data_IF_140430391068
#
_entry.id   IF_140430391068
#
_cell.length_a   1.000
_cell.length_b   1.000
_cell.length_c   1.000
_cell.angle_alpha   90.00
_cell.angle_beta   90.00
_cell.angle_gamma   90.00
#
_symmetry.space_group_name_H-M   'P 1'
#
loop_
_entity.id
_entity.type
_entity.pdbx_description
1 polymer ?
#
# COMPACT_ATOMS: atom_id res chain seq x y z
N UNK A 1 -51.77 -12.58 54.06
CA UNK A 1 -52.08 -11.33 54.20
C UNK A 1 -51.36 -10.56 52.86
N UNK A 2 -51.82 -9.98 52.39
CA UNK A 2 -51.60 -9.06 51.09
C UNK A 2 -50.81 -8.06 51.97
N UNK A 3 -49.68 -7.43 51.48
CA UNK A 3 -48.74 -6.95 51.93
C UNK A 3 -49.02 -5.53 51.74
N UNK A 4 -49.79 -4.97 53.33
CA UNK A 4 -50.24 -3.71 52.58
C UNK A 4 -49.82 -2.44 52.48
N UNK A 5 -48.25 -2.99 52.34
CA UNK A 5 -47.08 -1.88 51.91
C UNK A 5 -47.27 -1.46 50.51
N UNK A 6 -47.53 -2.94 49.44
CA UNK A 6 -47.67 -2.61 48.05
C UNK A 6 -48.98 -2.11 47.72
N UNK A 7 -50.08 -1.37 48.34
CA UNK A 7 -50.90 -0.71 48.41
C UNK A 7 -50.77 0.96 48.25
N UNK A 8 -49.57 1.40 49.01
CA UNK A 8 -49.14 2.45 48.96
C UNK A 8 -48.87 3.25 47.52
N UNK A 9 -48.34 2.16 46.99
CA UNK A 9 -47.62 3.08 45.63
C UNK A 9 -48.65 3.49 44.39
N UNK A 10 -49.79 2.55 44.50
CA UNK A 10 -51.01 2.53 44.08
C UNK A 10 -52.21 3.59 44.64
N UNK A 11 -52.03 3.70 45.57
CA UNK A 11 -53.32 4.74 46.26
C UNK A 11 -51.97 6.31 45.69
N UNK A 12 -50.95 6.24 45.55
CA UNK A 12 -50.14 7.65 45.28
C UNK A 12 -50.12 8.11 43.65
N UNK A 13 -50.36 6.37 42.65
CA UNK A 13 -50.93 6.77 41.63
C UNK A 13 -52.14 6.68 41.33
N UNK A 14 -53.01 6.88 42.40
CA UNK A 14 -54.46 6.75 41.43
C UNK A 14 -54.91 5.75 41.24
N UNK A 15 -54.46 4.46 41.56
CA UNK A 15 -54.84 2.99 40.56
C UNK A 15 -55.98 2.22 41.41
N UNK A 16 -56.50 3.04 42.43
CA UNK A 16 -57.04 2.32 43.51
C UNK A 16 -58.34 2.70 43.16
N UNK A 17 -59.72 1.32 43.61
CA UNK A 17 -60.92 1.58 43.05
C UNK A 17 -61.12 2.55 44.73
N UNK A 18 -62.53 3.06 44.55
CA UNK A 18 -63.22 3.72 45.62
C UNK A 18 -63.21 3.03 46.88
N UNK A 19 -63.46 1.81 46.54
CA UNK A 19 -63.87 1.09 48.02
C UNK A 19 -62.18 0.17 48.54
N UNK A 20 -60.89 -0.09 47.81
CA UNK A 20 -59.56 -0.22 48.25
C UNK A 20 -59.19 1.01 48.84
N UNK A 21 -59.54 2.30 48.76
CA UNK A 21 -58.85 3.84 49.37
C UNK A 21 -59.65 3.60 50.71
N UNK A 22 -60.73 3.41 50.65
CA UNK A 22 -61.71 3.53 51.95
C UNK A 22 -60.76 2.50 52.96
N UNK A 23 -60.53 1.21 52.76
CA UNK A 23 -60.47 0.44 53.29
C UNK A 23 -58.43 0.17 53.48
N UNK A 24 -57.45 1.30 52.75
CA UNK A 24 -56.42 1.68 52.64
C UNK A 24 -56.23 2.53 53.91
N UNK A 25 -57.16 3.66 53.61
CA UNK A 25 -57.69 5.05 54.30
C UNK A 25 -57.27 4.28 56.16
N UNK A 26 -59.06 3.14 55.87
CA UNK A 26 -58.79 2.89 57.78
C UNK A 26 -57.22 1.94 57.89
N UNK A 27 -56.66 1.72 57.24
CA UNK A 27 -55.73 0.49 57.05
C UNK A 27 -53.98 1.74 57.69
N UNK A 28 -53.82 2.95 57.41
CA UNK A 28 -53.32 4.19 57.69
C UNK A 28 -53.62 4.67 58.87
N UNK A 29 -55.20 4.27 59.55
CA UNK A 29 -55.27 4.71 60.89
C UNK A 29 -54.89 4.01 61.85
N UNK A 30 -55.45 2.74 61.55
CA UNK A 30 -54.96 2.12 62.33
C UNK A 30 -53.05 1.29 62.17
N UNK A 31 -52.70 1.70 61.77
CA UNK A 31 -51.18 1.20 61.58
C UNK A 31 -50.05 2.26 61.56
N UNK A 32 -49.75 2.47 62.54
CA UNK A 32 -48.69 3.97 62.54
C UNK A 32 -47.34 3.46 61.75
N UNK A 33 -46.81 2.49 61.65
CA UNK A 33 -45.60 1.58 60.66
C UNK A 33 -46.11 1.94 59.71
N UNK A 34 -47.36 1.82 59.03
CA UNK A 34 -47.44 2.03 57.64
C UNK A 34 -48.10 3.62 57.22
N UNK A 35 -48.32 3.90 58.17
CA UNK A 35 -48.55 5.71 57.83
C UNK A 35 -47.45 6.48 57.87
N UNK A 36 -46.19 6.15 58.82
CA UNK A 36 -44.33 6.30 58.57
C UNK A 36 -44.05 5.94 57.10
N UNK A 37 -44.59 4.97 56.59
CA UNK A 37 -43.63 4.39 55.54
C UNK A 37 -44.61 5.23 54.61
N UNK A 38 -45.90 5.18 54.36
CA UNK A 38 -46.83 6.07 53.22
C UNK A 38 -46.20 7.78 53.41
N UNK A 39 -46.09 8.05 54.42
CA UNK A 39 -45.23 9.47 54.55
C UNK A 39 -44.00 9.55 53.88
N UNK A 40 -43.04 8.89 53.89
CA UNK A 40 -41.95 9.18 53.39
C UNK A 40 -42.09 9.30 52.02
N UNK A 41 -42.74 7.56 51.59
CA UNK A 41 -43.16 7.27 49.62
C UNK A 41 -43.45 8.86 49.62
N UNK A 42 -44.33 9.19 50.17
CA UNK A 42 -45.28 10.41 49.13
C UNK A 42 -44.12 11.72 49.77
N UNK A 43 -43.48 11.43 50.29
CA UNK A 43 -42.60 12.78 50.57
C UNK A 43 -41.55 12.68 49.37
N UNK A 44 -40.74 11.42 48.99
CA UNK A 44 -40.38 10.50 47.87
C UNK A 44 -40.86 11.42 46.70
N UNK A 45 -42.40 11.17 46.20
CA UNK A 45 -42.83 11.44 45.22
C UNK A 45 -43.12 12.62 44.78
N UNK A 46 -43.20 13.20 45.95
CA UNK A 46 -43.68 15.14 46.01
C UNK A 46 -42.19 15.73 45.49
N UNK A 47 -40.69 15.14 45.66
CA UNK A 47 -40.04 15.52 45.81
C UNK A 47 -39.33 15.51 44.12
N UNK A 48 -40.12 14.38 43.37
CA UNK A 48 -39.61 14.19 41.99
C UNK A 48 -40.29 15.60 40.94
N UNK A 49 -40.14 16.30 40.68
CA UNK A 49 -40.34 17.24 39.67
C UNK A 49 -41.41 17.22 38.64
N UNK A 50 -42.28 17.91 38.30
CA UNK A 50 -43.11 17.76 37.29
C UNK A 50 -42.13 17.51 35.49
N UNK A 51 -40.93 18.24 36.01
CA UNK A 51 -40.02 18.21 34.60
C UNK A 51 -38.99 16.89 34.50
N UNK A 52 -39.41 15.97 35.62
CA UNK A 52 -38.48 14.83 35.40
C UNK A 52 -39.43 13.95 34.72
N UNK A 53 -40.56 13.90 35.00
CA UNK A 53 -41.33 12.58 34.16
C UNK A 53 -42.01 13.19 32.65
N UNK A 54 -42.03 14.66 32.79
CA UNK A 54 -41.54 15.22 31.22
C UNK A 54 -40.80 14.48 30.25
N UNK A 55 -39.80 15.05 31.14
CA UNK A 55 -38.34 14.40 30.28
C UNK A 55 -38.50 12.74 29.91
N UNK A 56 -38.89 12.21 31.13
CA UNK A 56 -38.50 10.48 30.49
C UNK A 56 -40.07 9.91 29.47
N UNK A 57 -41.17 10.63 29.59
CA UNK A 57 -41.95 10.71 28.83
C UNK A 57 -41.69 10.74 27.48
N UNK A 58 -40.81 12.06 27.12
CA UNK A 58 -40.30 12.43 25.80
C UNK A 58 -39.19 11.41 25.34
N UNK A 59 -38.52 11.16 26.18
CA UNK A 59 -37.35 10.16 26.07
C UNK A 59 -37.85 9.04 25.47
N UNK A 60 -38.89 8.36 26.66
CA UNK A 60 -39.93 7.14 25.63
C UNK A 60 -40.83 7.25 25.14
N UNK A 61 -41.07 8.50 24.13
CA UNK A 61 -42.22 8.58 22.75
C UNK A 61 -40.65 8.52 21.78
N UNK A 62 -39.81 9.11 21.46
CA UNK A 62 -38.19 9.26 20.85
C UNK A 62 -38.21 7.69 20.62
N UNK A 63 -37.93 6.75 21.61
CA UNK A 63 -37.62 5.56 21.39
C UNK A 63 -38.55 4.78 20.99
N UNK A 64 -40.24 5.37 21.26
CA UNK A 64 -40.88 4.51 20.24
C UNK A 64 -40.89 4.41 19.04
N UNK A 65 -40.67 5.50 18.68
CA UNK A 65 -40.98 6.33 17.11
C UNK A 65 -40.10 5.87 15.91
N UNK A 66 -38.64 4.94 16.93
CA UNK A 66 -37.54 4.54 16.02
C UNK A 66 -37.71 3.43 15.72
N UNK A 67 -39.04 3.05 16.10
CA UNK A 67 -39.23 1.41 15.26
C UNK A 67 -39.94 1.23 14.03
N UNK A 68 -40.19 2.30 13.26
CA UNK A 68 -41.19 2.26 12.24
C UNK A 68 -40.93 2.35 10.85
N UNK A 69 -39.53 2.23 10.64
CA UNK A 69 -39.00 2.58 9.01
C UNK A 69 -38.11 1.38 9.11
N UNK A 70 -38.27 0.45 8.67
CA UNK A 70 -37.98 -0.63 8.08
C UNK A 70 -37.36 -0.18 6.61
N UNK A 71 -35.84 -0.33 6.07
CA UNK A 71 -35.12 0.63 5.18
C UNK A 71 -35.50 -0.82 4.22
N UNK A 72 -35.85 -0.53 2.99
CA UNK A 72 -36.14 -1.63 2.13
C UNK A 72 -34.69 -2.55 1.76
N UNK A 73 -34.19 -3.46 2.73
CA UNK A 73 -32.96 -4.58 2.56
C UNK A 73 -32.43 -5.13 1.19
N UNK A 74 -33.87 -5.36 0.07
CA UNK A 74 -33.32 -5.91 -1.29
C UNK A 74 -32.12 -4.54 -1.79
N UNK A 75 -32.79 -3.49 -1.34
CA UNK A 75 -31.84 -2.47 -2.53
C UNK A 75 -30.46 -2.54 -1.86
N UNK A 76 -30.23 -2.46 -0.60
CA UNK A 76 -29.30 -2.55 0.39
C UNK A 76 -28.21 -3.51 -0.05
N UNK A 77 -28.93 -5.06 -0.78
CA UNK A 77 -28.00 -6.24 -0.87
C UNK A 77 -27.65 -6.25 -1.94
N UNK A 78 -28.19 -5.38 -2.96
CA UNK A 78 -27.84 -5.46 -4.18
C UNK A 78 -26.87 -4.41 -4.99
N UNK A 79 -26.97 -3.31 -4.00
CA UNK A 79 -25.94 -2.03 -3.70
C UNK A 79 -24.38 -2.78 -3.50
N UNK A 80 -24.35 -3.54 -2.47
CA UNK A 80 -23.68 -4.37 -1.41
C UNK A 80 -22.73 -5.50 -2.60
N UNK A 81 -23.44 -6.31 -3.22
CA UNK A 81 -23.68 -7.38 -4.11
C UNK A 81 -22.62 -6.37 -5.37
N UNK A 82 -22.99 -5.47 -6.29
CA UNK A 82 -22.30 -4.30 -6.93
C UNK A 82 -20.89 -4.17 -6.43
N UNK A 83 -20.58 -3.38 -5.66
CA UNK A 83 -19.48 -3.24 -5.17
C UNK A 83 -18.33 -3.67 -4.80
N UNK A 84 -19.13 -5.08 -4.56
CA UNK A 84 -18.29 -6.83 -4.44
C UNK A 84 -17.64 -6.68 -6.04
N UNK A 85 -18.14 -6.98 -6.61
CA UNK A 85 -18.18 -7.48 -8.09
C UNK A 85 -16.97 -6.47 -8.49
N UNK A 86 -17.35 -4.84 -8.47
CA UNK A 86 -16.47 -4.01 -8.86
C UNK A 86 -15.17 -4.14 -8.06
N UNK A 87 -15.27 -4.43 -7.10
CA UNK A 87 -13.56 -4.64 -6.15
C UNK A 87 -13.17 -6.16 -6.66
N UNK A 88 -13.80 -6.71 -6.72
CA UNK A 88 -13.62 -8.30 -7.38
C UNK A 88 -12.43 -8.29 -8.83
N UNK A 89 -13.30 -7.39 -9.49
CA UNK A 89 -12.93 -7.20 -11.21
C UNK A 89 -11.58 -6.34 -10.85
N UNK A 90 -11.56 -5.26 -10.06
CA UNK A 90 -10.65 -3.96 -9.81
C UNK A 90 -9.21 -4.69 -9.38
N UNK A 91 -9.73 -5.65 -7.94
CA UNK A 91 -9.02 -6.36 -7.54
C UNK A 91 -8.14 -7.56 -8.42
N UNK A 92 -8.80 -8.07 -8.94
CA UNK A 92 -8.35 -9.23 -10.21
C UNK A 92 -7.69 -8.21 -11.48
N UNK A 93 -8.03 -7.36 -11.36
CA UNK A 93 -7.57 -6.64 -12.58
C UNK A 93 -5.93 -5.88 -12.14
N UNK A 94 -5.83 -5.95 -10.60
CA UNK A 94 -4.52 -5.54 -10.53
C UNK A 94 -3.46 -6.48 -10.40
N UNK A 95 -4.30 -7.66 -10.13
CA UNK A 95 -3.64 -9.11 -9.69
C UNK A 95 -3.18 -9.85 -10.82
N UNK A 96 -3.77 -9.67 -12.09
CA UNK A 96 -3.88 -10.44 -13.01
C UNK A 96 -2.61 -9.22 -14.47
N UNK A 97 -2.85 -8.23 -14.14
CA UNK A 97 -1.52 -7.25 -14.55
C UNK A 97 -0.36 -7.53 -13.70
N UNK A 98 -0.15 -7.60 -12.40
CA UNK A 98 0.69 -7.98 -11.49
C UNK A 98 1.71 -9.10 -11.99
N UNK A 99 0.80 -10.28 -12.33
CA UNK A 99 1.51 -11.42 -12.60
C UNK A 99 2.12 -11.35 -14.05
N UNK A 100 1.31 -10.68 -15.12
CA UNK A 100 1.88 -10.56 -16.57
C UNK A 100 3.36 -9.99 -16.35
N UNK A 101 3.40 -8.56 -15.60
CA UNK A 101 4.30 -7.94 -14.97
C UNK A 101 5.53 -8.84 -14.44
N UNK A 102 5.20 -9.22 -13.40
CA UNK A 102 6.54 -10.54 -13.08
C UNK A 102 7.19 -11.04 -13.84
N UNK A 103 5.87 -11.86 -15.00
CA UNK A 103 6.06 -12.56 -16.02
C UNK A 103 7.23 -12.11 -16.82
N UNK A 104 7.16 -10.12 -17.20
CA UNK A 104 7.65 -9.37 -17.76
C UNK A 104 9.02 -8.66 -17.44
N UNK A 105 9.10 -8.67 -15.96
CA UNK A 105 10.15 -8.47 -15.18
C UNK A 105 11.23 -9.51 -14.79
N UNK A 106 10.99 -10.95 -14.86
CA UNK A 106 11.44 -11.63 -15.12
C UNK A 106 11.85 -12.31 -16.87
N UNK A 107 11.59 -11.25 -17.87
CA UNK A 107 12.45 -11.08 -18.82
C UNK A 107 13.73 -10.46 -18.64
N UNK A 108 13.78 -9.37 -18.25
CA UNK A 108 15.18 -8.66 -17.82
C UNK A 108 15.91 -9.56 -17.16
N UNK A 109 15.33 -10.48 -15.82
CA UNK A 109 16.12 -11.09 -14.82
C UNK A 109 16.56 -12.56 -15.21
N UNK A 110 16.40 -12.80 -16.26
CA UNK A 110 16.30 -14.18 -17.49
C UNK A 110 17.69 -13.85 -17.98
N UNK A 111 17.94 -12.49 -18.68
CA UNK A 111 19.36 -11.98 -20.13
C UNK A 111 20.12 -11.27 -18.61
N UNK A 112 19.65 -10.69 -17.76
CA UNK A 112 20.71 -9.73 -17.36
C UNK A 112 21.40 -10.60 -16.35
N UNK A 113 22.77 -9.67 -16.32
CA UNK A 113 23.91 -10.35 -15.22
C UNK A 113 25.00 -8.99 -15.27
N UNK A 114 25.07 -8.74 -14.05
CA UNK A 114 26.10 -8.01 -13.96
C UNK A 114 27.55 -8.06 -14.67
N UNK A 115 28.34 -7.10 -15.49
CA UNK A 115 29.19 -7.50 -16.32
C UNK A 115 30.24 -7.58 -15.21
N UNK A 116 31.06 -8.97 -15.93
CA UNK A 116 32.63 -9.43 -15.15
C UNK A 116 33.32 -8.47 -15.50
N UNK A 117 34.05 -7.74 -14.13
CA UNK A 117 35.29 -7.04 -13.95
C UNK A 117 36.51 -7.50 -15.38
N UNK A 118 36.43 -6.70 -16.55
CA UNK A 118 37.89 -6.85 -16.91
C UNK A 118 39.14 -6.80 -17.21
N UNK A 119 39.38 -6.30 -15.85
CA UNK A 119 40.61 -5.46 -16.45
C UNK A 119 41.49 -5.99 -14.80
N UNK A 120 42.71 -6.19 -15.07
CA UNK A 120 44.19 -6.78 -14.36
C UNK A 120 44.41 -5.50 -14.20
N UNK A 121 45.14 -5.22 -12.73
CA UNK A 121 46.35 -3.94 -12.72
C UNK A 121 47.33 -4.69 -11.72
N UNK A 122 48.41 -4.20 -12.71
CA UNK A 122 49.69 -4.32 -12.25
C UNK A 122 50.36 -3.20 -11.10
N UNK A 123 51.42 -3.79 -10.63
CA UNK A 123 51.93 -2.44 -9.32
C UNK A 123 51.32 -1.11 -9.65
N UNK A 124 50.66 -0.27 -8.90
CA UNK A 124 49.99 0.95 -8.58
C UNK A 124 50.79 2.37 -8.42
N UNK A 125 52.34 1.94 -8.00
CA UNK A 125 53.69 2.47 -7.67
C UNK A 125 53.73 3.79 -8.66
N UNK A 126 53.86 3.63 -10.26
CA UNK A 126 54.18 4.47 -10.72
C UNK A 126 52.74 5.07 -12.02
N UNK A 127 51.48 4.57 -11.40
CA UNK A 127 50.66 5.35 -12.34
C UNK A 127 49.75 6.45 -12.19
N UNK A 128 49.32 6.72 -13.09
CA UNK A 128 48.34 8.20 -13.23
C UNK A 128 47.51 8.16 -12.31
N UNK A 129 47.14 9.43 -12.09
CA UNK A 129 45.90 9.43 -11.17
C UNK A 129 44.82 9.00 -11.55
N UNK A 130 44.28 8.84 -13.02
CA UNK A 130 43.39 8.23 -13.73
C UNK A 130 43.73 6.90 -13.30
N UNK A 131 44.45 6.20 -13.59
CA UNK A 131 44.65 4.52 -13.14
C UNK A 131 44.16 4.21 -11.75
N UNK A 132 44.86 4.96 -10.51
CA UNK A 132 44.36 4.96 -9.70
C UNK A 132 42.71 4.93 -8.99
N UNK A 133 42.07 6.10 -10.05
CA UNK A 133 40.77 5.88 -9.55
C UNK A 133 40.25 4.84 -10.63
N UNK A 134 40.61 4.60 -11.69
CA UNK A 134 39.85 3.00 -11.98
C UNK A 134 40.52 1.78 -11.26
N UNK A 135 41.38 1.72 -10.73
CA UNK A 135 41.63 0.41 -9.72
C UNK A 135 40.73 0.54 -8.56
N UNK A 136 40.39 1.58 -8.09
CA UNK A 136 39.34 1.99 -6.84
C UNK A 136 38.40 1.56 -7.65
N UNK A 137 37.28 2.33 -8.29
CA UNK A 137 36.51 2.02 -9.14
C UNK A 137 36.09 0.58 -9.23
N UNK A 138 36.90 -0.39 -9.93
CA UNK A 138 37.13 -1.79 -9.99
C UNK A 138 37.08 -2.64 -8.86
N UNK A 139 37.96 -1.95 -8.07
CA UNK A 139 37.59 -2.82 -5.95
C UNK A 139 36.74 -2.75 -5.63
N UNK A 140 36.15 -1.64 -5.63
CA UNK A 140 34.51 -1.61 -5.27
C UNK A 140 33.22 -2.05 -6.07
N UNK A 141 33.27 -2.39 -7.38
CA UNK A 141 33.05 -2.94 -8.56
C UNK A 141 32.91 -4.57 -7.84
N UNK A 142 33.83 -4.96 -8.09
CA UNK A 142 33.99 -6.49 -7.93
C UNK A 142 33.15 -6.94 -6.30
N UNK A 143 33.78 -5.66 -5.34
CA UNK A 143 32.80 -6.03 -4.19
C UNK A 143 31.50 -5.93 -4.02
N UNK A 144 30.85 -5.83 -5.02
CA UNK A 144 29.30 -4.71 -5.61
C UNK A 144 29.15 -3.98 -4.76
N UNK A 145 30.10 -3.37 -4.37
CA UNK A 145 29.45 -1.52 -3.65
C UNK A 145 29.23 -0.52 -5.13
N UNK A 146 28.44 -1.31 -5.67
CA UNK A 146 27.83 -0.60 -6.88
C UNK A 146 27.78 1.53 -6.76
N UNK A 147 27.48 1.74 -5.99
CA UNK A 147 27.45 3.17 -5.40
C UNK A 147 28.90 3.87 -4.96
N UNK A 148 29.49 2.82 -4.79
CA UNK A 148 31.01 3.38 -4.36
C UNK A 148 31.60 3.97 -5.69
N UNK A 149 31.27 2.21 -6.61
CA UNK A 149 32.16 2.44 -8.12
C UNK A 149 31.60 3.08 -8.92
N UNK A 150 30.58 3.96 -8.99
CA UNK A 150 29.84 4.79 -9.68
C UNK A 150 30.65 6.22 -9.51
N UNK A 151 30.73 6.49 -8.41
CA UNK A 151 31.51 7.54 -7.73
C UNK A 151 33.07 8.06 -8.23
N UNK A 152 33.62 6.71 -8.58
CA UNK A 152 34.46 6.18 -8.81
C UNK A 152 34.93 6.43 -10.32
N UNK A 153 34.06 5.61 -11.22
CA UNK A 153 33.72 5.95 -12.65
C UNK A 153 33.71 7.17 -13.12
N UNK A 154 32.76 7.84 -12.32
CA UNK A 154 32.27 9.16 -12.83
C UNK A 154 33.84 10.06 -12.67
N UNK A 155 34.63 10.11 -11.79
CA UNK A 155 36.06 10.89 -11.37
C UNK A 155 36.91 10.33 -12.57
N UNK A 156 36.82 9.10 -13.15
CA UNK A 156 37.97 8.90 -14.30
C UNK A 156 37.00 9.77 -15.50
N UNK A 157 35.91 9.81 -15.49
CA UNK A 157 34.53 10.26 -17.19
C UNK A 157 35.28 11.70 -16.77
N UNK A 158 35.17 12.62 -15.58
CA UNK A 158 35.79 13.94 -15.49
C UNK A 158 37.09 14.20 -15.84
N UNK A 159 37.99 13.21 -15.36
CA UNK A 159 39.23 13.63 -16.30
C UNK A 159 39.83 12.87 -18.24
N UNK A 160 38.72 12.01 -17.94
CA UNK A 160 38.57 12.00 -19.53
C UNK A 160 37.81 10.80 -19.75
N UNK A 161 36.50 11.91 -20.58
CA UNK A 161 35.26 11.78 -20.92
C UNK A 161 35.15 11.25 -22.02
N UNK A 162 36.43 10.91 -22.44
CA UNK A 162 36.66 9.45 -23.62
C UNK A 162 37.02 8.21 -23.32
N UNK A 163 37.06 7.70 -21.88
CA UNK A 163 36.79 6.29 -21.56
C UNK A 163 36.09 5.75 -21.55
N UNK A 164 35.76 5.00 -22.40
CA UNK A 164 34.30 4.00 -23.14
C UNK A 164 34.35 2.95 -22.01
N UNK A 165 35.19 2.33 -21.30
CA UNK A 165 35.16 1.74 -20.44
C UNK A 165 34.52 2.28 -19.22
N UNK A 166 34.89 3.05 -18.60
CA UNK A 166 34.31 3.38 -17.30
C UNK A 166 33.28 3.70 -17.23
N UNK A 167 32.70 4.86 -18.85
CA UNK A 167 31.49 4.97 -18.83
C UNK A 167 30.50 3.95 -18.87
N UNK A 168 30.92 2.45 -19.68
CA UNK A 168 30.21 1.19 -19.71
C UNK A 168 30.15 0.93 -18.49
N UNK A 169 30.98 0.31 -17.60
CA UNK A 169 30.80 0.51 -16.17
C UNK A 169 30.11 0.89 -15.28
N UNK A 170 29.97 2.13 -15.35
CA UNK A 170 29.48 3.04 -15.00
C UNK A 170 27.97 3.16 -14.83
N UNK A 171 27.59 2.92 -16.05
CA UNK A 171 26.21 2.86 -16.69
C UNK A 171 25.64 0.59 -15.99
N UNK A 172 26.54 0.00 -15.66
CA UNK A 172 26.18 -1.56 -15.23
C UNK A 172 26.19 -1.19 -13.57
N UNK A 173 27.14 -0.14 -12.95
CA UNK A 173 26.66 0.22 -11.08
C UNK A 173 25.00 1.19 -11.73
N UNK A 174 24.91 1.88 -12.19
CA UNK A 174 23.45 2.39 -11.86
C UNK A 174 22.48 1.67 -13.03
N UNK A 175 22.26 0.41 -13.44
CA UNK A 175 21.55 -0.64 -13.16
C UNK A 175 21.40 -1.22 -12.36
N UNK A 176 22.19 -1.85 -11.51
CA UNK A 176 22.64 -2.56 -9.94
C UNK A 176 21.86 -1.35 -9.13
N UNK A 177 22.38 -0.12 -9.25
CA UNK A 177 21.81 0.75 -8.27
C UNK A 177 20.52 1.23 -8.31
N UNK A 178 19.75 0.85 -9.62
CA UNK A 178 18.57 0.50 -10.07
C UNK A 178 18.03 2.41 -10.48
N UNK A 179 19.27 2.79 -10.67
CA UNK A 179 18.82 4.50 -11.82
C UNK A 179 19.04 3.97 -13.17
N UNK A 180 17.79 3.84 -13.54
CA UNK A 180 17.79 2.98 -15.28
C UNK A 180 17.49 4.44 -16.21
N UNK A 181 17.57 5.43 -15.61
CA UNK A 181 17.42 6.67 -16.60
C UNK A 181 19.03 7.26 -16.82
N UNK A 182 19.92 7.33 -15.97
CA UNK A 182 21.55 7.01 -15.81
C UNK A 182 22.26 6.31 -16.74
N UNK A 183 21.60 5.03 -15.96
CA UNK A 183 22.00 3.86 -17.14
C UNK A 183 21.76 4.02 -18.39
N UNK A 184 20.48 4.49 -18.91
CA UNK A 184 19.76 4.47 -20.38
C UNK A 184 20.91 5.65 -20.99
N UNK A 185 21.02 6.95 -20.43
CA UNK A 185 21.58 8.09 -21.14
C UNK A 185 23.20 7.50 -21.31
N UNK A 186 24.28 7.18 -20.23
CA UNK A 186 25.36 6.58 -20.33
C UNK A 186 25.46 5.48 -21.87
N UNK A 187 24.16 4.61 -21.75
CA UNK A 187 24.59 3.51 -22.89
C UNK A 187 24.08 4.12 -24.18
N UNK A 188 23.16 5.23 -24.41
CA UNK A 188 22.70 5.75 -25.36
C UNK A 188 23.81 6.18 -26.12
N UNK A 189 25.00 7.19 -25.20
CA UNK A 189 25.64 8.22 -25.92
C UNK A 189 26.95 6.56 -26.56
N UNK A 190 27.37 6.11 -25.76
CA UNK A 190 28.08 4.31 -25.77
C UNK A 190 27.85 4.39 -26.97
N UNK A 191 26.89 3.90 -27.28
CA UNK A 191 25.89 3.24 -28.68
C UNK A 191 25.86 3.95 -29.95
N UNK A 192 26.60 5.92 -29.61
CA UNK A 192 26.65 7.03 -30.39
C UNK A 192 28.07 6.53 -31.00
N UNK A 193 28.93 6.60 -29.97
CA UNK A 193 30.56 6.07 -30.19
C UNK A 193 30.83 4.62 -30.63
N UNK A 194 30.46 4.27 -32.26
CA UNK A 194 30.91 3.45 -33.17
C UNK A 194 32.70 3.12 -32.55
N UNK A 195 32.34 2.11 -33.30
CA UNK A 195 33.93 1.34 -32.89
C UNK A 195 35.01 1.00 -31.21
N UNK A 196 34.33 1.03 -30.29
CA UNK A 196 34.94 0.49 -29.10
C UNK A 196 34.39 -0.88 -28.91
N UNK A 197 34.95 -1.89 -27.74
CA UNK A 197 35.23 -3.40 -27.30
C UNK A 197 33.77 -3.30 -26.84
N UNK A 198 33.07 -2.41 -26.12
CA UNK A 198 31.68 -2.71 -25.25
C UNK A 198 30.79 -2.40 -25.98
N UNK A 199 31.02 -2.06 -27.81
CA UNK A 199 29.54 -1.75 -28.89
C UNK A 199 28.71 -2.37 -28.62
N UNK A 200 28.86 -3.63 -28.64
CA UNK A 200 27.97 -4.76 -28.55
C UNK A 200 27.11 -5.10 -27.14
N UNK A 201 27.79 -4.96 -26.27
CA UNK A 201 27.52 -5.03 -24.79
C UNK A 201 26.69 -4.06 -24.57
N UNK A 202 27.28 -2.32 -24.93
CA UNK A 202 26.20 -1.14 -25.02
C UNK A 202 24.93 -1.39 -25.73
N UNK A 203 24.48 -1.97 -26.65
CA UNK A 203 23.28 -2.35 -27.78
C UNK A 203 22.74 -3.28 -26.37
N UNK A 204 23.29 -4.49 -26.08
CA UNK A 204 22.41 -5.46 -25.52
C UNK A 204 21.89 -5.01 -24.23
N UNK A 205 22.99 -4.39 -23.19
CA UNK A 205 22.41 -3.50 -22.13
C UNK A 205 21.16 -3.08 -22.21
N UNK A 206 21.43 -1.64 -23.01
CA UNK A 206 20.68 -1.12 -23.70
C UNK A 206 18.94 -1.76 -23.74
N UNK A 207 18.95 -2.14 -24.17
CA UNK A 207 17.47 -3.26 -24.63
C UNK A 207 17.54 -3.89 -23.77
N UNK A 208 18.22 -4.35 -22.35
CA UNK A 208 18.14 -4.84 -21.12
C UNK A 208 17.40 -3.94 -20.44
N UNK A 209 17.93 -2.68 -20.40
CA UNK A 209 17.37 -1.42 -19.12
C UNK A 209 15.81 -0.96 -19.94
N UNK A 210 15.50 -0.90 -21.04
CA UNK A 210 14.49 -0.56 -21.90
C UNK A 210 13.23 -1.94 -21.22
N UNK A 211 13.69 -3.45 -21.50
CA UNK A 211 12.54 -4.08 -20.77
C UNK A 211 12.54 -4.16 -19.46
N UNK A 212 13.19 -3.73 -18.54
CA UNK A 212 13.36 -3.37 -17.42
C UNK A 212 12.58 -2.14 -17.06
N UNK A 213 12.45 -1.19 -17.72
CA UNK A 213 11.84 0.20 -17.81
C UNK A 213 9.84 0.22 -18.22
N UNK A 214 9.95 -0.99 -19.15
CA UNK A 214 8.47 -1.46 -19.79
C UNK A 214 8.59 -0.93 -20.66
N UNK A 215 9.53 -0.04 -21.94
CA UNK A 215 9.98 0.63 -22.73
C UNK A 215 9.93 -0.72 -24.17
N UNK A 216 8.65 -1.21 -24.14
CA UNK A 216 8.77 -2.21 -25.00
C UNK A 216 8.98 -1.37 -26.51
N UNK A 217 8.73 -0.95 -27.03
CA UNK A 217 9.14 -0.36 -28.68
C UNK A 217 10.87 -0.28 -28.92
N UNK A 218 10.88 0.92 -27.59
CA UNK A 218 12.72 1.07 -27.76
C UNK A 218 13.07 -0.18 -27.53
N UNK A 219 12.87 -0.79 -26.84
CA UNK A 219 13.40 -2.66 -26.46
C UNK A 219 13.70 -3.42 -27.88
N UNK A 220 12.54 -3.52 -27.97
CA UNK A 220 12.52 -4.32 -29.77
C UNK A 220 13.15 -3.47 -30.87
N UNK A 221 13.67 -1.96 -31.03
CA UNK A 221 13.98 -1.48 -31.58
C UNK A 221 15.33 -1.89 -31.39
N UNK A 222 16.52 -1.75 -29.98
CA UNK A 222 17.87 -2.19 -30.04
C UNK A 222 17.67 -3.33 -30.34
N UNK A 223 16.95 -4.16 -29.86
CA UNK A 223 16.94 -5.68 -30.49
C UNK A 223 16.79 -6.71 -32.02
N UNK A 224 16.16 -5.97 -32.48
CA UNK A 224 16.01 -5.78 -33.90
C UNK A 224 17.29 -5.54 -34.47
N UNK A 225 17.60 -4.02 -34.09
CA UNK A 225 19.36 -3.95 -34.68
C UNK A 225 20.12 -4.84 -34.26
N UNK A 226 20.50 -5.35 -32.74
CA UNK A 226 20.88 -6.63 -31.93
C UNK A 226 21.46 -8.10 -33.65
N UNK A 227 20.13 -8.08 -34.16
CA UNK A 227 20.04 -9.07 -35.02
C UNK A 227 20.24 -8.93 -36.14
N UNK A 228 20.08 -7.52 -36.80
CA UNK A 228 20.81 -7.20 -37.84
C UNK A 228 22.15 -7.38 -38.53
N UNK A 229 22.71 -6.54 -36.97
CA UNK A 229 24.09 -6.28 -36.73
C UNK A 229 24.74 -7.96 -36.53
N UNK A 230 24.00 -9.23 -36.47
CA UNK A 230 24.95 -10.01 -36.38
C UNK A 230 25.66 -9.95 -34.82
N UNK A 231 25.28 -9.39 -33.90
CA UNK A 231 26.61 -9.33 -32.93
C UNK A 231 26.00 -10.44 -31.66
N UNK A 232 27.08 -10.49 -31.01
CA UNK A 232 27.10 -11.48 -30.15
C UNK A 232 25.94 -12.28 -29.47
N UNK A 233 25.19 -11.31 -28.88
CA UNK A 233 23.56 -11.72 -27.84
C UNK A 233 22.44 -11.97 -29.49
N UNK A 234 22.88 -11.86 -30.44
CA UNK A 234 21.70 -12.11 -31.62
C UNK A 234 20.77 -13.50 -30.95
N UNK A 235 21.69 -15.02 -30.44
CA UNK A 235 20.45 -15.65 -30.34
C UNK A 235 19.21 -15.53 -29.12
N UNK A 236 19.96 -14.81 -27.92
CA UNK A 236 18.89 -14.40 -27.07
C UNK A 236 17.89 -13.33 -27.42
N UNK A 237 18.53 -12.70 -28.29
CA UNK A 237 17.68 -11.01 -28.76
C UNK A 237 16.58 -11.83 -29.77
N UNK A 238 16.78 -12.83 -30.47
CA UNK A 238 15.34 -13.56 -31.49
C UNK A 238 14.37 -14.01 -30.35
N UNK A 239 14.96 -14.43 -29.31
CA UNK A 239 13.97 -15.58 -28.34
C UNK A 239 13.29 -13.87 -27.78
N UNK A 240 13.92 -13.12 -27.03
CA UNK A 240 13.09 -11.86 -26.72
C UNK A 240 11.95 -11.74 -27.58
N UNK A 241 12.44 -11.28 -28.73
CA UNK A 241 11.51 -10.84 -29.44
C UNK A 241 10.21 -11.58 -30.35
N UNK A 242 10.76 -12.93 -29.71
CA UNK A 242 9.07 -13.57 -29.57
C UNK A 242 8.52 -13.98 -29.11
N UNK A 243 8.81 -13.65 -28.02
CA UNK A 243 8.11 -13.51 -26.78
C UNK A 243 7.35 -11.99 -26.52
N UNK A 244 7.70 -11.24 -27.25
CA UNK A 244 7.34 -9.94 -27.47
C UNK A 244 6.14 -9.38 -28.16
N UNK A 245 6.46 -10.38 -29.26
CA UNK A 245 4.80 -10.32 -29.83
C UNK A 245 3.92 -11.10 -29.83
#
# INVERSE_FOLDING_TARGET
MENKFDWIEKYLMNEMSVREQIEFEESLRTNPDLMKEFLLRRRINDAITEDDILNLRQNLNHIINLETEEPNKRLYIYSAVAAILVFVIVVSGIFLNREKQVEKNSLFASYYSAYPAMMSFRSLSDQNDTTKLMYEAFNFYDENEYDSAAVYFKMVLEKDATNTMSQFYLSVCEIENNNLIEAEEYLSDLIQKKNHIFWEQSNWYLALVYLKQNELDSAESILNKVVQENMTQKPDAEIILKKLN
#
